data_IF_664612527470
#
_entry.id   IF_664612527470
#
_cell.length_a   1.000
_cell.length_b   1.000
_cell.length_c   1.000
_cell.angle_alpha   90.00
_cell.angle_beta   90.00
_cell.angle_gamma   90.00
#
_symmetry.space_group_name_H-M   'P 1'
#
loop_
_entity.id
_entity.type
_entity.pdbx_description
1 polymer ?
#
# COMPACT_ATOMS: atom_id res chain seq x y z
N UNK A 1 7.19 9.13 -14.75
CA UNK A 1 5.70 9.48 -14.58
C UNK A 1 5.43 9.73 -12.91
N UNK A 2 6.07 11.02 -12.16
CA UNK A 2 5.37 11.07 -11.07
C UNK A 2 4.51 11.75 -10.74
N UNK A 3 4.34 12.67 -11.53
CA UNK A 3 3.19 13.81 -11.60
C UNK A 3 1.81 13.57 -11.93
N UNK A 4 1.92 12.63 -12.50
CA UNK A 4 0.28 11.83 -13.20
C UNK A 4 0.21 10.79 -12.35
N UNK A 5 0.76 10.34 -11.20
CA UNK A 5 0.71 9.67 -10.62
C UNK A 5 0.51 10.13 -9.14
N UNK A 6 0.63 9.41 -7.74
CA UNK A 6 0.51 9.94 -6.54
C UNK A 6 2.16 10.37 -5.88
N UNK A 7 3.11 10.19 -6.98
CA UNK A 7 4.45 11.19 -6.47
C UNK A 7 4.96 10.07 -5.67
N UNK A 8 5.17 8.80 -6.01
CA UNK A 8 5.62 7.59 -5.19
C UNK A 8 5.21 6.25 -5.68
N UNK A 9 5.60 5.02 -4.77
CA UNK A 9 5.16 3.95 -4.62
C UNK A 9 3.66 3.67 -4.00
N UNK A 10 2.55 3.17 -4.99
CA UNK A 10 1.44 3.16 -4.65
C UNK A 10 0.91 1.36 -4.42
N UNK A 11 -0.01 1.47 -3.85
CA UNK A 11 -0.71 -0.32 -3.45
C UNK A 11 -2.47 0.03 -3.49
N UNK A 12 -2.91 -0.96 -4.19
CA UNK A 12 -3.92 -0.58 -4.48
C UNK A 12 -4.96 -1.65 -3.73
N UNK A 13 -5.90 -1.10 -2.97
CA UNK A 13 -6.94 -2.10 -1.83
C UNK A 13 -8.52 -1.52 -2.13
N UNK A 14 -9.43 -2.68 -1.49
CA UNK A 14 -10.67 -2.81 -1.98
C UNK A 14 -11.20 -1.73 -0.67
N UNK A 15 -11.97 -1.04 -0.81
CA UNK A 15 -12.97 -0.39 -0.15
C UNK A 15 -13.26 -1.20 1.54
N UNK A 16 -13.74 -2.20 1.04
CA UNK A 16 -13.74 -3.18 2.39
C UNK A 16 -12.89 -3.45 3.40
N UNK A 17 -11.59 -3.96 2.80
CA UNK A 17 -10.56 -3.71 3.45
C UNK A 17 -9.65 -2.56 4.22
N UNK A 18 -10.01 -1.47 3.15
CA UNK A 18 -9.37 -0.04 3.58
C UNK A 18 -10.19 -0.07 4.90
N UNK A 19 -11.15 -0.10 5.16
CA UNK A 19 -12.73 0.33 6.07
C UNK A 19 -12.33 -0.38 7.39
N UNK A 20 -11.94 -1.47 6.64
CA UNK A 20 -11.66 -2.49 8.20
C UNK A 20 -10.40 -2.30 8.84
N UNK A 21 -9.42 -1.79 7.77
CA UNK A 21 -8.06 -1.77 8.63
C UNK A 21 -7.85 -0.28 8.93
N UNK A 22 -8.83 0.97 8.61
CA UNK A 22 -9.07 2.21 9.32
C UNK A 22 -8.09 2.92 8.38
N UNK A 23 -7.59 2.26 6.98
CA UNK A 23 -7.26 3.18 5.81
C UNK A 23 -7.52 4.03 5.08
N UNK A 24 -7.04 5.02 4.97
CA UNK A 24 -7.64 6.16 3.83
C UNK A 24 -6.83 6.18 2.96
N UNK A 25 -7.35 6.94 1.78
CA UNK A 25 -6.72 7.23 0.51
C UNK A 25 -5.78 7.49 0.83
N UNK A 26 -4.87 7.78 0.01
CA UNK A 26 -3.74 8.19 -0.16
C UNK A 26 -2.97 8.05 1.58
N UNK A 27 -3.01 7.26 2.26
CA UNK A 27 -2.44 6.90 3.74
C UNK A 27 -1.00 6.43 3.25
N UNK A 28 -0.22 6.68 4.20
CA UNK A 28 0.96 5.66 3.91
C UNK A 28 0.55 4.20 4.85
N UNK A 29 0.78 2.72 4.23
CA UNK A 29 0.80 1.85 4.69
C UNK A 29 2.24 0.67 4.26
N UNK A 30 2.21 -0.10 4.89
CA UNK A 30 3.56 -1.30 5.38
C UNK A 30 2.58 -2.63 4.86
N UNK A 31 3.24 -3.08 4.02
CA UNK A 31 3.01 -4.06 3.03
C UNK A 31 4.03 -5.31 3.38
N UNK A 32 4.34 -6.23 4.23
CA UNK A 32 4.88 -7.37 4.51
C UNK A 32 4.62 -9.02 4.65
N UNK A 33 5.47 -9.29 4.41
CA UNK A 33 5.91 -11.06 4.35
C UNK A 33 7.10 -11.51 4.77
N UNK A 34 6.65 -13.02 5.18
CA UNK A 34 8.23 -13.38 5.05
C UNK A 34 9.51 -12.82 4.57
N UNK A 35 9.24 -12.75 3.45
CA UNK A 35 11.32 -12.28 2.48
C UNK A 35 11.01 -10.62 2.78
N UNK A 36 10.26 -9.78 2.90
CA UNK A 36 10.29 -8.15 3.47
C UNK A 36 9.01 -7.74 3.75
N UNK A 37 9.30 -6.77 3.68
CA UNK A 37 8.47 -5.38 3.84
C UNK A 37 8.52 -4.04 2.78
N UNK A 38 7.87 -3.74 2.60
CA UNK A 38 7.36 -2.35 1.48
C UNK A 38 6.35 -1.04 2.19
N UNK A 39 6.84 -0.36 2.06
CA UNK A 39 5.85 1.11 2.96
C UNK A 39 5.71 2.14 1.17
N UNK A 40 4.64 1.88 1.22
CA UNK A 40 3.77 2.83 -0.07
C UNK A 40 2.50 3.66 0.27
N UNK A 41 1.82 4.13 -0.66
CA UNK A 41 0.66 4.69 -0.37
C UNK A 41 -0.66 4.46 -0.60
N UNK A 42 -1.77 4.12 -0.40
CA UNK A 42 -2.73 3.20 -0.58
C UNK A 42 -3.61 4.26 -1.36
N UNK A 43 -4.20 3.58 -2.64
CA UNK A 43 -4.72 4.12 -3.41
C UNK A 43 -6.53 3.04 -3.26
N UNK A 44 -7.50 3.89 -2.55
CA UNK A 44 -8.72 3.13 -1.97
C UNK A 44 -9.79 3.20 -3.46
N UNK A 45 -10.21 1.58 -3.60
CA UNK A 45 -10.76 1.80 -4.88
C UNK A 45 -11.80 0.32 -5.12
N UNK A 46 -12.81 0.53 -5.16
CA UNK A 46 -14.21 0.15 -5.65
C UNK A 46 -13.97 -1.46 -7.03
N UNK A 47 -12.71 -1.01 -7.81
CA UNK A 47 -12.60 -1.88 -8.80
C UNK A 47 -11.66 -2.92 -8.43
N UNK A 48 -10.88 -2.67 -7.31
CA UNK A 48 -10.43 -3.87 -6.57
C UNK A 48 -11.19 -5.01 -5.43
N UNK A 49 -11.25 -6.40 -5.99
CA UNK A 49 -12.20 -7.11 -5.54
C UNK A 49 -11.41 -7.20 -3.84
N UNK A 50 -12.24 -7.49 -2.76
CA UNK A 50 -11.97 -7.70 -1.46
C UNK A 50 -10.82 -8.67 -1.35
N UNK A 51 -10.17 -8.50 -0.33
CA UNK A 51 -9.36 -9.86 -0.05
C UNK A 51 -7.81 -10.05 -0.95
N UNK A 52 -7.46 -9.13 -1.99
CA UNK A 52 -6.53 -8.94 -3.33
C UNK A 52 -5.83 -6.84 -3.05
N UNK A 53 -4.83 -7.39 -3.02
CA UNK A 53 -3.94 -6.14 -3.22
C UNK A 53 -3.27 -6.11 -4.61
N UNK A 54 -2.90 -5.08 -5.12
CA UNK A 54 -2.29 -4.76 -6.12
C UNK A 54 -1.31 -3.85 -6.44
N UNK A 55 0.07 -4.29 -6.55
CA UNK A 55 1.09 -3.12 -6.84
C UNK A 55 1.53 -3.06 -8.13
N UNK A 56 1.24 -2.10 -8.88
CA UNK A 56 2.40 -2.06 -10.29
C UNK A 56 3.55 -2.77 -10.42
N UNK A 57 4.04 -3.37 -11.23
CA UNK A 57 4.95 -4.12 -10.98
C UNK A 57 6.18 -3.06 -11.21
N UNK A 58 7.52 -2.80 -10.56
CA UNK A 58 9.17 -2.26 -10.60
C UNK A 58 8.49 -0.85 -9.89
N UNK A 59 7.97 -0.58 -9.05
CA UNK A 59 8.26 0.80 -8.57
C UNK A 59 9.42 0.50 -7.90
N UNK A 60 10.26 1.62 -8.11
CA UNK A 60 11.94 1.29 -7.89
C UNK A 60 11.97 1.94 -6.45
N UNK A 61 12.36 1.75 -5.62
CA UNK A 61 13.05 2.12 -4.26
C UNK A 61 13.92 3.16 -3.75
N UNK A 62 14.11 3.83 -4.91
CA UNK A 62 14.79 5.26 -4.87
C UNK A 62 13.75 6.25 -4.54
N UNK A 63 12.64 6.46 -4.91
CA UNK A 63 11.58 7.52 -5.13
C UNK A 63 10.59 7.48 -4.13
N UNK A 64 10.77 8.37 -3.02
CA UNK A 64 9.11 8.72 -1.83
C UNK A 64 9.05 7.53 -0.62
N UNK A 65 9.99 6.53 -0.40
CA UNK A 65 10.14 5.75 0.62
C UNK A 65 10.16 5.69 1.81
N UNK A 66 9.58 6.33 2.72
CA UNK A 66 9.86 6.48 4.10
C UNK A 66 10.83 5.38 4.54
N UNK A 67 11.39 5.06 5.73
CA UNK A 67 11.68 4.24 6.52
C UNK A 67 10.97 3.26 7.03
N UNK A 68 11.10 2.20 6.90
CA UNK A 68 10.30 0.83 7.31
C UNK A 68 10.16 1.03 9.01
N UNK A 69 9.42 1.07 9.68
CA UNK A 69 9.44 1.74 11.19
C UNK A 69 8.50 0.64 11.63
N UNK A 70 9.02 -0.66 11.68
CA UNK A 70 7.35 -1.66 12.35
C UNK A 70 7.52 -0.83 14.07
N UNK A 71 6.18 -1.25 14.83
CA UNK A 71 5.11 -1.00 14.63
C UNK A 71 4.20 -0.17 14.90
N UNK A 72 3.70 1.24 14.54
CA UNK A 72 2.56 1.86 14.60
C UNK A 72 1.60 2.42 13.04
N UNK A 73 2.28 1.43 12.27
CA UNK A 73 1.62 2.01 10.40
C UNK A 73 0.54 1.01 10.04
N UNK A 74 -0.86 1.43 9.82
CA UNK A 74 -2.01 0.32 9.40
C UNK A 74 -0.94 -0.69 8.69
N UNK A 75 -0.75 -2.18 8.96
CA UNK A 75 -0.45 -3.38 8.44
C UNK A 75 -1.59 -3.75 7.67
N UNK A 76 -1.39 -3.68 6.59
CA UNK A 76 -1.67 -4.59 5.22
C UNK A 76 -1.69 -6.12 5.41
N UNK A 77 -2.00 -6.99 5.63
CA UNK A 77 -1.66 -8.42 5.62
C UNK A 77 -2.30 -8.92 4.42
N UNK A 78 -1.10 -9.35 3.79
CA UNK A 78 -0.93 -9.70 1.93
C UNK A 78 -1.34 -11.07 1.91
N UNK A 79 -0.95 -11.81 3.26
CA UNK A 79 -1.00 -13.28 2.93
C UNK A 79 -1.84 -13.99 4.25
N UNK A 80 -2.89 -14.71 4.02
CA UNK A 80 -3.08 -15.50 4.61
C UNK A 80 -2.76 -16.75 4.15
#
# INVERSE_FOLDING_TARGET
>A
MLTLSRGGPIVWISETDARELGIEDNDWIEAFNANGALTARAVVSQRVPPGMTMMYHAQERIMNIPGSESPAVAAAFITR
#
